data_IF_530297664283
#
_entry.id   IF_530297664283
#
_cell.length_a   1.000
_cell.length_b   1.000
_cell.length_c   1.000
_cell.angle_alpha   90.00
_cell.angle_beta   90.00
_cell.angle_gamma   90.00
#
_symmetry.space_group_name_H-M   'P 1'
#
loop_
_entity.id
_entity.type
_entity.pdbx_description
1 polymer ?
#
# COMPACT_ATOMS: atom_id res chain seq x y z
N UNK A 1 -7.03 19.10 -28.09
CA UNK A 1 -5.19 19.11 -28.51
C UNK A 1 -5.41 17.32 -28.48
N UNK A 2 -5.81 16.14 -29.25
CA UNK A 2 -5.80 15.24 -30.00
C UNK A 2 -4.29 14.33 -29.84
N UNK A 3 -3.59 13.93 -28.76
CA UNK A 3 -2.47 13.17 -28.70
C UNK A 3 -3.13 11.92 -29.08
N UNK A 4 -4.57 11.24 -29.39
CA UNK A 4 -4.45 9.97 -29.94
C UNK A 4 -4.55 9.42 -31.14
N UNK A 5 -3.77 10.19 -31.60
CA UNK A 5 -3.47 10.25 -33.44
C UNK A 5 -2.41 8.65 -33.26
N UNK A 6 -1.58 8.92 -32.55
CA UNK A 6 -0.24 7.63 -32.38
C UNK A 6 -0.42 6.62 -32.83
N UNK A 7 -1.55 6.08 -32.03
CA UNK A 7 -2.03 4.49 -32.10
C UNK A 7 -2.46 4.05 -33.34
N UNK A 8 -1.82 2.88 -33.97
CA UNK A 8 -2.87 2.13 -34.80
C UNK A 8 -4.34 1.95 -34.55
N UNK A 9 -5.29 2.47 -35.80
CA UNK A 9 -6.51 2.51 -35.26
C UNK A 9 -7.06 1.41 -34.54
N UNK A 10 -7.08 0.31 -34.78
CA UNK A 10 -7.35 -0.59 -34.03
C UNK A 10 -7.23 -0.84 -32.18
N UNK A 11 -5.95 -0.51 -32.21
CA UNK A 11 -5.68 -0.51 -30.98
C UNK A 11 -5.55 1.03 -30.39
N UNK A 12 -6.42 2.20 -31.02
CA UNK A 12 -7.03 3.25 -30.37
C UNK A 12 -8.36 2.86 -30.57
N UNK A 13 -8.99 2.46 -30.98
CA UNK A 13 -10.36 1.93 -30.56
C UNK A 13 -10.73 1.42 -29.71
N UNK A 14 -9.56 -0.25 -29.13
CA UNK A 14 -9.50 -0.83 -27.95
C UNK A 14 -9.32 -0.36 -26.73
N UNK A 15 -8.31 1.12 -26.84
CA UNK A 15 -7.92 2.06 -25.66
C UNK A 15 -9.01 3.23 -25.29
N UNK A 16 -9.92 4.27 -26.53
CA UNK A 16 -10.63 4.24 -26.28
C UNK A 16 -12.25 3.53 -25.81
N UNK A 17 -12.62 2.43 -25.70
CA UNK A 17 -13.58 1.95 -25.63
C UNK A 17 -13.50 0.69 -24.36
N UNK A 18 -11.77 0.54 -24.50
CA UNK A 18 -11.61 -0.07 -22.94
C UNK A 18 -11.91 0.25 -21.66
N UNK A 19 -12.49 -0.39 -20.69
CA UNK A 19 -12.63 -0.08 -19.64
C UNK A 19 -11.43 -0.91 -18.18
N UNK A 20 -10.86 0.30 -17.97
CA UNK A 20 -9.64 0.14 -16.31
C UNK A 20 -10.21 0.11 -15.52
N UNK A 21 -9.95 -1.26 -14.14
CA UNK A 21 -9.66 -0.31 -13.13
C UNK A 21 -8.25 -0.05 -12.67
N UNK A 22 -7.99 0.71 -11.69
CA UNK A 22 -6.79 1.22 -10.93
C UNK A 22 -6.94 1.23 -9.57
N UNK A 23 -6.44 0.40 -9.09
CA UNK A 23 -6.01 -0.18 -7.54
C UNK A 23 -5.25 0.88 -7.41
N UNK A 24 -5.35 1.73 -6.33
CA UNK A 24 -4.32 2.41 -5.61
C UNK A 24 -4.61 3.99 -6.34
N UNK A 25 -4.48 5.23 -5.33
CA UNK A 25 -4.53 6.69 -5.95
C UNK A 25 -3.24 6.96 -5.23
N UNK A 26 -2.20 6.36 -5.23
CA UNK A 26 -0.61 6.59 -4.04
C UNK A 26 0.22 7.23 -5.38
N UNK A 27 1.99 7.44 -5.24
CA UNK A 27 2.37 8.05 -6.03
C UNK A 27 2.09 6.90 -7.20
N UNK A 28 2.99 6.09 -7.69
CA UNK A 28 2.28 5.36 -9.17
C UNK A 28 1.07 5.61 -9.61
N UNK A 29 0.11 5.56 -8.58
CA UNK A 29 -1.47 5.60 -8.89
C UNK A 29 -1.72 7.43 -9.93
N UNK A 30 -0.85 8.37 -9.21
CA UNK A 30 -1.57 9.88 -9.70
C UNK A 30 -0.36 9.71 -11.20
N UNK A 31 1.02 9.00 -11.20
CA UNK A 31 1.01 8.78 -12.73
C UNK A 31 1.21 8.03 -14.03
N UNK A 32 0.13 7.07 -13.12
CA UNK A 32 -0.70 6.18 -13.85
C UNK A 32 -2.03 6.57 -14.36
N UNK A 33 -2.46 7.20 -14.20
CA UNK A 33 -3.91 7.70 -14.20
C UNK A 33 -3.76 8.95 -15.23
N UNK A 34 -2.82 9.54 -14.52
CA UNK A 34 -2.33 10.79 -16.09
C UNK A 34 -1.86 10.01 -17.37
N UNK A 35 -1.14 8.79 -17.08
CA UNK A 35 -0.64 8.23 -18.25
C UNK A 35 -1.43 7.71 -19.39
N UNK A 36 -2.92 6.90 -18.30
CA UNK A 36 -3.79 6.28 -19.53
C UNK A 36 -4.80 7.65 -20.33
N UNK A 37 -5.28 8.53 -19.31
CA UNK A 37 -5.66 9.89 -20.23
C UNK A 37 -4.99 10.20 -21.31
N UNK A 38 -3.88 10.43 -21.02
CA UNK A 38 -3.45 10.65 -22.22
C UNK A 38 -2.87 9.64 -23.04
N UNK A 39 -2.92 8.80 -22.74
CA UNK A 39 -2.73 7.55 -23.93
C UNK A 39 -3.63 7.30 -24.74
N UNK A 40 -4.74 7.56 -24.42
CA UNK A 40 -6.46 8.04 -24.89
C UNK A 40 -7.40 6.60 -24.09
N UNK A 41 -7.10 6.06 -23.12
CA UNK A 41 -7.95 5.59 -22.02
C UNK A 41 -9.29 6.45 -21.52
N UNK A 42 -10.58 6.36 -21.96
CA UNK A 42 -11.47 6.86 -21.07
C UNK A 42 -12.73 6.27 -20.05
N UNK A 43 -12.42 4.91 -20.33
CA UNK A 43 -13.09 4.86 -19.33
C UNK A 43 -12.18 3.76 -17.52
N UNK A 44 -12.31 4.96 -16.88
CA UNK A 44 -11.52 4.35 -15.66
C UNK A 44 -12.10 4.52 -14.66
N UNK A 45 -12.22 3.22 -13.69
CA UNK A 45 -12.30 3.11 -12.49
C UNK A 45 -11.19 2.99 -11.79
N UNK A 46 -11.63 3.98 -10.50
CA UNK A 46 -10.62 4.71 -9.82
C UNK A 46 -10.88 3.83 -8.27
N UNK A 47 -9.60 3.22 -7.61
CA UNK A 47 -10.57 3.14 -5.86
C UNK A 47 -9.06 2.81 -4.88
N UNK A 48 -9.36 4.14 -4.05
CA UNK A 48 -8.43 3.93 -2.94
C UNK A 48 -9.18 4.43 -1.35
N UNK A 49 -8.85 3.70 -0.23
CA UNK A 49 -9.35 3.56 0.69
C UNK A 49 -8.67 5.00 1.19
N UNK A 50 -7.83 5.81 1.35
CA UNK A 50 -7.26 6.56 2.50
C UNK A 50 -7.67 7.86 1.58
N UNK A 51 -6.93 8.66 2.83
CA UNK A 51 -7.31 10.11 2.63
C UNK A 51 -5.89 10.85 2.46
N UNK A 52 -5.71 12.26 1.86
CA UNK A 52 -4.62 12.95 1.32
C UNK A 52 -3.96 13.41 3.04
N UNK A 53 -2.44 13.03 2.71
CA UNK A 53 -1.88 13.38 3.89
C UNK A 53 -0.45 14.13 3.35
N UNK A 54 -0.23 15.16 4.08
CA UNK A 54 1.12 16.54 4.14
C UNK A 54 2.30 15.46 3.25
N UNK A 55 2.55 14.22 3.59
CA UNK A 55 3.49 13.74 3.59
C UNK A 55 3.24 13.04 2.02
N UNK A 56 2.28 12.88 1.08
CA UNK A 56 2.03 12.60 -0.33
C UNK A 56 2.16 13.51 -0.76
N UNK A 57 2.13 14.76 -0.51
CA UNK A 57 2.57 16.03 -1.58
C UNK A 57 3.91 15.69 -2.25
N UNK A 58 4.74 15.68 -1.53
CA UNK A 58 6.22 15.11 -2.63
C UNK A 58 6.20 14.29 -3.42
N UNK A 59 4.80 13.13 -3.84
CA UNK A 59 5.26 12.66 -4.71
C UNK A 59 3.76 12.16 -5.43
N UNK A 60 3.10 12.99 -5.08
CA UNK A 60 1.38 12.35 -5.67
C UNK A 60 1.07 13.75 -6.38
N UNK A 61 1.33 13.91 -7.36
CA UNK A 61 0.95 15.43 -7.97
C UNK A 61 -0.65 16.01 -8.30
N UNK A 62 -1.24 15.13 -8.65
CA UNK A 62 -2.60 15.18 -8.40
C UNK A 62 -3.50 15.91 -7.08
N UNK A 63 -2.43 15.98 -5.72
CA UNK A 63 -2.45 16.13 -5.05
C UNK A 63 -2.07 17.84 -4.60
N UNK A 64 -2.78 18.48 -3.48
CA UNK A 64 -2.25 20.17 -3.13
C UNK A 64 -2.61 19.98 -2.07
N UNK A 65 -1.99 20.93 -1.71
CA UNK A 65 -2.16 21.65 0.09
C UNK A 65 -3.52 21.87 0.35
N UNK A 66 -4.15 22.44 0.11
CA UNK A 66 -5.70 22.66 -0.06
C UNK A 66 -6.64 20.94 -0.03
N UNK A 67 -6.01 19.90 -0.39
CA UNK A 67 -6.60 18.66 -0.49
C UNK A 67 -6.64 17.74 0.94
N UNK A 68 -5.44 18.13 1.54
CA UNK A 68 -5.25 17.19 2.71
C UNK A 68 -6.68 17.33 3.63
N UNK A 69 -6.44 16.12 3.85
CA UNK A 69 -8.04 15.25 4.48
C UNK A 69 -8.61 15.03 3.69
N UNK A 70 -8.66 15.00 2.31
CA UNK A 70 -9.89 14.48 1.37
C UNK A 70 -9.58 13.59 1.39
N UNK A 71 -10.53 12.62 -0.03
CA UNK A 71 -10.67 11.20 -0.12
C UNK A 71 -9.43 10.85 -1.57
N UNK A 72 -8.25 10.39 -1.91
CA UNK A 72 -7.38 10.60 -2.84
C UNK A 72 -8.05 10.01 -3.68
N UNK A 73 -8.68 9.31 -4.29
CA UNK A 73 -9.75 8.46 -5.00
C UNK A 73 -10.29 9.70 -5.63
N UNK A 74 -10.89 10.41 -5.25
CA UNK A 74 -12.06 11.44 -5.43
C UNK A 74 -11.23 12.50 -5.71
N UNK A 75 -9.96 13.36 -5.11
CA UNK A 75 -9.53 14.52 -5.22
C UNK A 75 -8.53 14.22 -7.03
N UNK A 76 -7.67 12.99 -6.90
CA UNK A 76 -7.38 12.48 -8.21
C UNK A 76 -8.64 12.85 -9.54
N UNK A 77 -9.25 11.77 -9.76
CA UNK A 77 -10.76 12.42 -10.77
C UNK A 77 -10.78 13.88 -11.07
N UNK A 78 -11.35 14.40 -9.45
CA UNK A 78 -11.29 16.05 -10.04
C UNK A 78 -9.88 16.86 -10.35
N UNK A 79 -8.93 16.51 -10.17
CA UNK A 79 -7.76 16.79 -10.93
C UNK A 79 -6.95 16.67 -11.94
N UNK A 80 -7.84 15.35 -12.83
CA UNK A 80 -7.45 14.96 -14.06
C UNK A 80 -8.73 15.50 -15.34
N UNK A 81 -9.51 16.00 -14.26
CA UNK A 81 -10.78 16.52 -14.78
C UNK A 81 -10.40 17.84 -15.24
N UNK A 82 -9.58 18.44 -15.17
CA UNK A 82 -9.19 19.90 -15.06
C UNK A 82 -8.17 19.46 -15.98
N UNK A 83 -7.73 18.81 -16.53
CA UNK A 83 -6.66 18.90 -17.92
C UNK A 83 -7.17 18.05 -19.23
N UNK A 84 -8.46 16.59 -18.90
CA UNK A 84 -8.60 16.08 -19.60
C UNK A 84 -9.91 16.41 -19.03
N UNK A 85 -11.19 16.54 -19.84
CA UNK A 85 -12.51 16.74 -19.21
C UNK A 85 -12.98 15.66 -19.86
N UNK A 86 -12.55 15.23 -20.73
CA UNK A 86 -13.21 13.80 -21.13
C UNK A 86 -13.08 12.30 -21.21
N UNK A 87 -12.47 12.12 -20.12
CA UNK A 87 -12.00 11.30 -19.37
C UNK A 87 -13.52 10.87 -18.24
N UNK A 88 -13.80 9.66 -18.51
CA UNK A 88 -15.27 9.03 -17.71
C UNK A 88 -14.48 8.32 -16.47
N UNK A 89 -14.21 8.88 -15.83
CA UNK A 89 -13.66 8.59 -13.93
C UNK A 89 -14.70 8.59 -13.10
N UNK A 90 -14.75 7.10 -12.54
CA UNK A 90 -15.42 6.78 -11.55
C UNK A 90 -14.62 6.53 -10.11
N UNK A 91 -14.93 7.39 -9.25
CA UNK A 91 -13.73 7.35 -8.33
C UNK A 91 -14.30 6.40 -7.08
N UNK A 92 -14.28 5.62 -6.67
CA UNK A 92 -14.51 4.66 -5.60
C UNK A 92 -13.41 4.96 -4.02
N UNK A 93 -14.13 5.80 -3.27
CA UNK A 93 -13.52 5.64 -1.76
C UNK A 93 -13.82 4.48 -0.50
N UNK A 94 -13.58 3.48 -0.78
CA UNK A 94 -13.31 2.35 -0.19
C UNK A 94 -12.05 1.08 -0.21
N UNK A 95 -11.74 -0.06 0.43
CA UNK A 95 -10.98 -0.99 0.23
C UNK A 95 -11.72 -1.64 -0.57
N UNK A 96 -10.33 -2.28 -1.76
CA UNK A 96 -10.41 -3.03 -2.85
C UNK A 96 -11.30 -4.46 -2.74
N UNK A 97 -11.05 -4.91 -1.22
CA UNK A 97 -10.99 -5.92 -0.59
C UNK A 97 -12.65 -6.17 -0.65
N UNK A 98 -13.81 -5.13 -1.10
CA UNK A 98 -15.03 -5.16 -1.58
C UNK A 98 -15.59 -5.68 -3.36
N UNK A 99 -14.48 -5.47 -3.74
CA UNK A 99 -14.84 -5.68 -5.20
C UNK A 99 -13.77 -6.55 -6.48
N UNK A 100 -14.47 -6.32 -7.48
CA UNK A 100 -13.46 -7.52 -8.46
C UNK A 100 -13.01 -6.61 -9.61
N UNK A 101 -12.10 -6.02 -10.10
CA UNK A 101 -10.69 -6.58 -10.96
C UNK A 101 -10.27 -4.93 -11.67
N UNK A 102 -9.01 -5.15 -12.11
CA UNK A 102 -8.17 -4.62 -13.32
C UNK A 102 -6.99 -3.51 -12.59
N UNK A 103 -6.21 -3.05 -12.88
CA UNK A 103 -4.76 -2.33 -12.62
C UNK A 103 -4.98 -2.37 -11.29
N UNK A 104 -3.57 -2.67 -10.40
CA UNK A 104 -2.79 -2.41 -8.82
C UNK A 104 -1.74 -1.61 -8.67
N UNK A 105 -1.78 -1.08 -7.89
CA UNK A 105 -0.72 0.24 -7.53
C UNK A 105 -1.13 0.20 -5.81
N UNK A 106 -0.38 -0.95 -5.01
CA UNK A 106 -1.02 -0.45 -3.60
C UNK A 106 0.30 -1.33 -2.62
N UNK A 107 0.72 -0.65 -1.62
CA UNK A 107 1.90 -1.14 -0.69
C UNK A 107 1.79 -2.71 -0.36
N UNK A 108 0.48 -2.88 -0.11
CA UNK A 108 0.37 -3.89 1.35
C UNK A 108 0.45 -5.22 0.35
N UNK A 109 0.70 -6.46 1.06
CA UNK A 109 0.56 -7.63 0.70
C UNK A 109 -0.57 -8.24 0.69
N UNK A 110 -1.28 -8.46 1.56
CA UNK A 110 -2.69 -9.16 1.83
C UNK A 110 -3.88 -8.21 0.31
N UNK A 111 -3.54 -7.15 0.17
CA UNK A 111 -4.39 -6.41 -0.49
C UNK A 111 -4.37 -6.76 -2.27
N UNK A 112 -2.79 -7.12 -2.26
CA UNK A 112 -1.91 -7.68 -3.44
C UNK A 112 -2.69 -9.12 -3.88
N UNK A 113 -2.45 -9.62 -3.15
CA UNK A 113 -3.18 -11.39 -2.83
C UNK A 113 -4.37 -11.36 -3.39
N UNK A 114 -5.12 -10.22 -2.60
CA UNK A 114 -6.87 -10.58 -2.85
C UNK A 114 -6.59 -10.32 -4.34
N UNK A 115 -6.00 -9.17 -5.03
CA UNK A 115 -6.54 -8.45 -6.46
C UNK A 115 -5.94 -9.64 -7.29
N UNK A 116 -4.83 -10.35 -6.87
CA UNK A 116 -4.49 -11.76 -7.56
C UNK A 116 -5.21 -12.55 -8.04
N UNK A 117 -5.71 -13.25 -6.86
CA UNK A 117 -6.55 -13.92 -6.97
C UNK A 117 -8.00 -14.15 -7.35
N UNK A 118 -8.55 -12.80 -7.31
CA UNK A 118 -9.63 -11.99 -7.74
C UNK A 118 -9.25 -11.93 -9.91
N UNK A 119 -8.20 -11.94 -10.46
CA UNK A 119 -7.77 -11.23 -11.70
C UNK A 119 -7.46 -12.65 -12.18
N UNK A 120 -7.46 -13.67 -11.48
CA UNK A 120 -6.72 -15.30 -11.79
C UNK A 120 -8.47 -15.92 -12.15
N UNK A 121 -9.58 -15.08 -11.08
CA UNK A 121 -10.71 -15.90 -10.71
C UNK A 121 -11.75 -15.30 -11.84
N UNK A 122 -11.12 -14.26 -12.59
CA UNK A 122 -12.28 -13.69 -13.20
C UNK A 122 -11.63 -13.89 -14.94
N UNK A 123 -10.50 -14.52 -15.34
CA UNK A 123 -9.60 -14.58 -16.80
C UNK A 123 -9.21 -12.94 -17.00
N UNK A 124 -8.81 -11.99 -16.42
CA UNK A 124 -8.09 -10.62 -16.36
C UNK A 124 -6.73 -10.50 -16.16
N UNK A 125 -6.66 -9.90 -17.55
CA UNK A 125 -4.69 -9.45 -17.26
C UNK A 125 -4.57 -8.93 -16.24
N UNK A 126 -3.53 -8.56 -14.85
CA UNK A 126 -2.86 -7.77 -14.19
C UNK A 126 -1.84 -7.48 -14.16
N UNK A 127 -1.63 -5.73 -14.30
CA UNK A 127 -0.76 -5.17 -14.56
C UNK A 127 0.27 -4.85 -12.62
N UNK A 128 1.28 -5.71 -12.33
CA UNK A 128 1.49 -5.10 -11.01
C UNK A 128 3.20 -4.62 -10.76
N UNK A 129 2.73 -3.82 -10.23
CA UNK A 129 4.55 -2.51 -10.11
C UNK A 129 4.75 -2.55 -8.58
N UNK A 130 5.49 -2.37 -8.42
CA UNK A 130 5.80 -1.75 -7.13
C UNK A 130 7.40 -0.80 -7.09
N UNK A 131 7.56 0.08 -5.95
CA UNK A 131 8.71 1.06 -6.01
C UNK A 131 9.52 1.03 -4.61
N UNK A 132 10.67 1.11 -4.19
CA UNK A 132 11.33 1.51 -2.75
C UNK A 132 13.00 2.12 -3.60
N UNK A 133 12.20 3.42 -2.88
CA UNK A 133 13.42 4.35 -3.00
C UNK A 133 13.78 4.54 -5.05
N UNK A 134 14.99 4.55 -4.88
CA UNK A 134 14.85 4.43 -6.61
C UNK A 134 15.27 3.21 -6.98
N UNK A 135 14.51 1.84 -6.92
CA UNK A 135 14.51 0.72 -7.08
C UNK A 135 12.66 0.39 -8.04
N UNK A 136 12.41 -0.17 -8.54
CA UNK A 136 11.09 -0.47 -9.46
C UNK A 136 10.96 -1.62 -10.14
N UNK A 137 9.99 -2.08 -10.01
CA UNK A 137 9.46 -3.15 -10.50
C UNK A 137 7.88 -3.43 -11.37
N UNK A 138 8.35 -3.89 -12.68
CA UNK A 138 6.55 -3.66 -12.96
C UNK A 138 6.41 -5.49 -13.72
N UNK A 139 5.57 -6.12 -13.54
CA UNK A 139 5.26 -7.59 -14.11
C UNK A 139 3.67 -7.59 -14.53
N UNK A 140 3.61 -9.03 -15.68
CA UNK A 140 2.11 -8.79 -16.17
C UNK A 140 1.77 -10.15 -16.00
N UNK A 141 0.32 -10.17 -15.18
CA UNK A 141 -0.06 -11.58 -14.60
C UNK A 141 -1.16 -12.04 -15.22
N UNK A 142 -1.17 -12.88 -16.19
CA UNK A 142 -2.21 -13.83 -17.26
C UNK A 142 -2.05 -15.30 -16.51
N UNK A 143 -3.41 -15.69 -16.41
CA UNK A 143 -3.84 -17.42 -16.30
C UNK A 143 -3.73 -17.64 -17.67
N UNK A 144 -2.99 -18.94 -17.02
CA UNK A 144 -2.55 -19.80 -18.04
C UNK A 144 -1.82 -19.32 -18.89
N UNK A 145 -0.88 -18.56 -18.69
CA UNK A 145 0.21 -17.72 -19.56
C UNK A 145 1.77 -17.33 -18.87
N UNK A 146 1.31 -16.92 -17.75
CA UNK A 146 2.42 -16.03 -16.93
C UNK A 146 2.21 -16.66 -15.46
N UNK A 147 3.24 -16.74 -15.15
CA UNK A 147 2.90 -17.05 -13.51
C UNK A 147 2.43 -15.84 -12.55
N UNK A 148 1.52 -16.07 -11.71
CA UNK A 148 1.00 -15.23 -10.54
C UNK A 148 1.84 -14.37 -9.98
N UNK A 149 1.05 -13.43 -9.16
CA UNK A 149 2.23 -12.75 -7.66
C UNK A 149 2.41 -13.72 -6.64
N UNK A 150 1.31 -14.70 -6.57
CA UNK A 150 1.59 -15.41 -5.30
C UNK A 150 2.57 -16.97 -5.33
N UNK A 151 2.76 -16.69 -6.91
CA UNK A 151 4.03 -18.20 -7.47
C UNK A 151 5.15 -17.98 -6.35
N UNK A 152 5.48 -17.03 -6.22
CA UNK A 152 6.95 -16.50 -5.66
C UNK A 152 6.35 -15.80 -4.30
N UNK A 153 6.60 -16.71 -3.53
CA UNK A 153 6.46 -16.17 -1.63
C UNK A 153 7.55 -14.83 -1.36
N UNK A 154 7.31 -13.55 -1.02
CA UNK A 154 7.61 -12.55 -0.75
C UNK A 154 8.11 -12.71 0.47
N UNK A 155 9.61 -12.19 0.96
CA UNK A 155 9.82 -12.77 2.44
C UNK A 155 8.62 -12.17 2.76
N UNK A 156 8.61 -12.78 4.33
CA UNK A 156 7.52 -11.90 5.12
C UNK A 156 8.00 -10.99 5.91
N UNK A 157 7.50 -10.28 7.04
CA UNK A 157 7.96 -9.27 7.57
C UNK A 157 8.87 -9.71 8.88
N UNK A 158 10.21 -8.64 9.13
CA UNK A 158 10.63 -9.77 10.44
C UNK A 158 10.01 -9.71 11.55
N UNK A 159 9.51 -11.16 11.98
CA UNK A 159 8.93 -11.08 13.32
C UNK A 159 10.73 -11.43 14.37
N UNK A 160 9.65 -11.10 15.93
CA UNK A 160 11.26 -11.33 17.18
C UNK A 160 10.65 -12.25 17.95
N UNK A 161 11.03 -13.08 18.61
CA UNK A 161 10.47 -13.59 19.71
C UNK A 161 9.97 -12.87 20.55
N UNK A 162 8.68 -13.42 21.50
CA UNK A 162 7.96 -12.93 22.34
C UNK A 162 8.88 -12.68 23.42
N UNK A 163 9.92 -13.53 24.27
CA UNK A 163 10.37 -13.62 24.93
C UNK A 163 12.18 -12.48 24.92
N UNK A 164 12.48 -12.51 23.64
CA UNK A 164 13.41 -11.52 22.97
C UNK A 164 12.52 -9.85 23.34
N UNK A 165 11.31 -9.84 22.92
CA UNK A 165 10.62 -8.39 23.21
C UNK A 165 10.03 -7.96 24.72
N UNK A 166 10.06 -8.58 25.31
CA UNK A 166 9.93 -8.74 27.02
C UNK A 166 10.29 -8.79 27.53
N UNK A 167 11.34 -9.67 27.35
CA UNK A 167 12.22 -10.13 28.52
C UNK A 167 13.77 -9.33 28.55
N UNK A 168 14.40 -9.69 27.21
CA UNK A 168 15.64 -9.70 26.91
C UNK A 168 15.86 -8.42 25.71
N UNK A 169 15.51 -7.40 25.39
CA UNK A 169 15.39 -7.06 24.19
C UNK A 169 17.17 -5.99 23.81
N UNK A 170 17.63 -6.48 23.17
CA UNK A 170 19.71 -6.15 23.27
C UNK A 170 19.51 -5.14 21.59
N UNK A 171 18.41 -4.86 20.89
CA UNK A 171 18.46 -4.15 19.61
C UNK A 171 17.91 -3.15 20.20
N UNK A 172 17.92 -1.95 19.04
CA UNK A 172 16.83 -0.57 19.12
C UNK A 172 15.49 -0.63 18.98
N UNK A 173 15.57 -2.02 17.72
CA UNK A 173 14.11 -1.88 16.85
C UNK A 173 13.38 -3.11 17.93
N UNK A 174 14.04 -4.08 18.76
CA UNK A 174 13.16 -4.76 19.82
C UNK A 174 12.19 -3.54 21.02
N UNK A 175 12.59 -2.35 21.23
CA UNK A 175 12.35 -1.25 22.27
C UNK A 175 11.25 -0.84 21.25
N UNK A 176 11.29 -0.22 19.79
CA UNK A 176 10.59 0.07 19.30
C UNK A 176 8.97 -1.14 18.60
N UNK A 177 9.07 -2.33 18.38
CA UNK A 177 8.59 -3.59 18.55
C UNK A 177 7.54 -3.72 20.13
N UNK A 178 8.03 -3.71 21.05
CA UNK A 178 7.83 -3.24 22.46
C UNK A 178 6.63 -2.07 22.40
N UNK A 179 7.24 -1.28 21.71
CA UNK A 179 6.55 0.12 22.25
C UNK A 179 4.98 0.41 21.37
N UNK A 180 5.30 -0.67 19.86
CA UNK A 180 3.92 -0.65 19.20
C UNK A 180 3.13 -1.59 19.77
N UNK A 181 3.61 -2.48 20.54
CA UNK A 181 2.25 -3.67 21.44
C UNK A 181 1.77 -3.05 22.66
N UNK A 182 3.18 -2.15 23.08
CA UNK A 182 2.24 -1.38 23.89
C UNK A 182 0.93 -0.20 24.04
N UNK A 183 1.68 0.07 23.03
CA UNK A 183 -0.04 1.05 21.65
C UNK A 183 -0.78 0.21 22.18
N UNK A 184 -0.92 -0.60 21.41
CA UNK A 184 -2.08 -1.67 20.83
C UNK A 184 -2.74 -2.29 22.41
N UNK A 185 -1.75 -2.27 23.43
CA UNK A 185 -2.76 -2.87 24.60
C UNK A 185 -3.61 -1.60 25.19
N UNK A 186 -2.90 -0.56 25.00
CA UNK A 186 -3.18 0.76 25.73
C UNK A 186 -4.45 1.31 25.30
N UNK A 187 -4.83 1.31 24.05
CA UNK A 187 -5.29 2.41 23.33
C UNK A 187 -5.61 1.84 21.65
N UNK A 188 -5.34 0.02 21.12
CA UNK A 188 -5.63 -0.39 20.25
C UNK A 188 -6.16 -1.66 20.70
N UNK A 189 -6.66 -2.80 19.75
CA UNK A 189 -6.87 -4.01 19.63
C UNK A 189 -6.25 -4.56 20.13
N UNK A 190 -6.90 -5.38 21.63
CA UNK A 190 -6.16 -6.52 22.17
C UNK A 190 -5.33 -7.63 21.45
N UNK A 191 -4.14 -8.21 21.72
CA UNK A 191 -3.93 -9.34 20.72
C UNK A 191 -2.93 -10.13 21.77
N UNK A 192 -3.08 -11.58 21.81
CA UNK A 192 -2.52 -11.79 22.74
C UNK A 192 -1.30 -12.55 22.52
N UNK A 193 -0.59 -12.44 21.15
CA UNK A 193 1.16 -12.07 20.75
C UNK A 193 1.38 -11.04 21.01
N UNK A 194 0.63 -9.92 21.49
CA UNK A 194 1.49 -8.56 21.35
C UNK A 194 1.78 -8.36 22.97
N UNK A 195 1.98 -9.40 23.61
CA UNK A 195 1.85 -9.47 25.72
C UNK A 195 3.12 -8.59 25.62
N UNK A 196 3.07 -7.36 26.90
CA UNK A 196 3.98 -6.79 27.01
C UNK A 196 4.91 -6.16 28.65
N UNK A 197 4.12 -7.12 29.31
CA UNK A 197 4.30 -7.79 30.55
C UNK A 197 5.89 -8.56 30.61
N UNK A 198 6.60 -8.88 31.85
CA UNK A 198 7.52 -9.77 31.85
C UNK A 198 7.03 -11.56 31.41
N UNK A 199 7.81 -12.56 30.04
CA UNK A 199 7.11 -13.41 30.02
C UNK A 199 8.11 -14.32 31.56
N UNK A 200 6.92 -14.70 32.45
CA UNK A 200 7.06 -15.65 33.36
C UNK A 200 7.24 -17.12 33.40
N UNK A 201 6.94 -17.51 32.02
CA UNK A 201 7.53 -18.76 31.73
C UNK A 201 8.62 -19.30 31.21
N UNK A 202 9.12 -18.08 30.74
CA UNK A 202 10.71 -18.02 30.30
C UNK A 202 11.89 -18.68 31.50
N UNK A 203 12.75 -19.63 31.40
CA UNK A 203 13.51 -20.43 32.29
C UNK A 203 14.74 -19.51 32.27
N UNK A 204 15.52 -18.54 31.29
CA UNK A 204 15.98 -17.82 31.45
C UNK A 204 15.83 -16.32 32.42
N UNK A 205 14.35 -15.89 32.25
CA UNK A 205 13.94 -14.81 33.26
C UNK A 205 13.93 -15.05 34.73
N UNK A 206 15.13 -15.58 35.15
CA UNK A 206 15.62 -16.08 36.34
C UNK A 206 16.29 -14.53 37.30
N UNK A 207 16.24 -13.60 36.58
CA UNK A 207 17.22 -12.18 36.97
C UNK A 207 16.36 -11.45 36.77
N UNK A 208 16.07 -10.58 37.94
CA UNK A 208 15.09 -9.48 38.41
C UNK A 208 15.45 -8.27 37.38
N UNK A 209 15.20 -8.36 35.49
CA UNK A 209 15.34 -7.35 35.06
C UNK A 209 13.47 -6.47 35.08
N UNK A 210 14.27 -5.42 35.57
CA UNK A 210 12.84 -4.27 35.93
C UNK A 210 12.54 -3.82 34.51
N UNK A 211 10.94 -3.18 34.58
CA UNK A 211 10.40 -2.95 33.39
C UNK A 211 11.55 -1.74 33.27
N UNK A 212 12.23 -0.97 34.25
CA UNK A 212 13.37 0.33 34.42
C UNK A 212 14.25 0.33 33.67
N UNK A 213 14.60 -1.17 32.77
CA UNK A 213 15.64 -1.75 32.20
C UNK A 213 15.26 -1.20 30.35
N UNK A 214 14.27 -1.45 30.74
CA UNK A 214 13.46 -1.19 29.33
C UNK A 214 13.71 0.95 29.04
N UNK A 215 12.86 1.24 30.04
CA UNK A 215 12.90 2.48 30.22
C UNK A 215 14.33 3.26 30.06
N UNK A 216 14.94 2.67 30.56
CA UNK A 216 16.73 2.89 30.44
C UNK A 216 16.98 3.02 28.87
N UNK A 217 16.85 2.36 28.39
CA UNK A 217 17.35 2.18 26.96
C UNK A 217 16.48 3.25 26.28
N UNK A 218 15.39 3.78 26.77
CA UNK A 218 14.59 4.28 25.58
C UNK A 218 14.97 5.94 25.96
N UNK A 219 15.26 6.49 27.56
CA UNK A 219 15.99 7.00 27.75
C UNK A 219 17.33 7.90 27.11
N UNK A 220 18.41 6.31 27.10
CA UNK A 220 19.78 6.66 26.17
C UNK A 220 19.57 6.67 24.88
N UNK A 221 18.22 6.23 23.76
CA UNK A 221 18.19 6.61 23.16
C UNK A 221 17.50 8.34 22.61
N UNK A 222 16.48 8.78 23.56
CA UNK A 222 16.37 10.15 23.52
C UNK A 222 17.20 11.39 23.62
N UNK A 223 18.80 10.77 24.89
CA UNK A 223 19.52 11.83 24.21
C UNK A 223 19.90 11.76 23.39
N UNK A 224 20.61 11.01 22.35
CA UNK A 224 21.58 10.55 21.61
C UNK A 224 20.99 11.25 20.05
N UNK A 225 19.77 11.85 19.97
CA UNK A 225 19.19 13.08 19.01
C UNK A 225 19.37 14.46 19.04
#
# INVERSE_FOLDING_TARGET
MALSRGLPRELAEAVAGGRVLVVGAGGIGCELLKNLVLTGFSHIDLIDLDTIDVSNLNRQFLFQKKHVGRSKAQVAKESVLQFYPKANIIAYHDSIMKYALIIMLQNYVSARNHVNRMCLAADVPLIESGTAGYLGQVTTIKKGVTECYECHPKPTQRTFPGCTIRNTPSEPIHCIVWAKYLFNQLFGEEDADQEVSPDRADPEASCEYSIWDIFSYLYVLSLSC
#
